data_IF_788271145259
#
_entry.id   IF_788271145259
#
_cell.length_a   1.000
_cell.length_b   1.000
_cell.length_c   1.000
_cell.angle_alpha   90.00
_cell.angle_beta   90.00
_cell.angle_gamma   90.00
#
_symmetry.space_group_name_H-M   'P 1'
#
loop_
_entity.id
_entity.type
_entity.pdbx_description
1 polymer ?
#
# COMPACT_ATOMS: atom_id res chain seq x y z
N UNK A 1 13.58 -10.61 -7.03
CA UNK A 1 12.75 -9.96 -6.56
C UNK A 1 12.67 -9.65 -5.46
N UNK A 2 12.68 -8.77 -4.61
CA UNK A 2 12.88 -8.49 -2.75
C UNK A 2 11.26 -7.94 -2.58
N UNK A 3 10.48 -8.35 -1.74
CA UNK A 3 8.82 -7.73 -1.66
C UNK A 3 9.19 -6.93 -0.24
N UNK A 4 9.07 -5.87 -0.44
CA UNK A 4 9.00 -5.19 0.59
C UNK A 4 8.16 -4.95 1.17
N UNK A 5 7.97 -4.96 2.10
CA UNK A 5 7.11 -5.05 3.36
C UNK A 5 6.65 -3.57 4.39
N UNK A 6 7.75 -2.87 3.93
CA UNK A 6 7.77 -1.43 4.38
C UNK A 6 8.21 -0.61 3.52
N UNK A 7 8.08 0.73 3.33
CA UNK A 7 8.77 2.00 2.42
C UNK A 7 9.84 2.13 2.92
N UNK A 8 10.64 1.83 4.76
CA UNK A 8 11.25 2.11 5.31
C UNK A 8 12.36 1.01 4.83
N UNK A 9 12.38 0.09 4.21
CA UNK A 9 13.05 -1.22 3.45
C UNK A 9 13.32 -0.90 2.27
N UNK A 10 12.87 -0.11 1.64
CA UNK A 10 13.01 0.41 0.47
C UNK A 10 14.38 1.32 0.08
N UNK A 11 15.29 0.35 -0.21
CA UNK A 11 16.53 1.79 -0.07
C UNK A 11 16.57 2.84 -1.12
N UNK A 12 15.49 3.01 -2.12
CA UNK A 12 15.75 4.17 -2.72
C UNK A 12 15.01 5.02 -1.96
N UNK A 13 14.06 4.90 -0.84
CA UNK A 13 13.38 5.66 -0.22
C UNK A 13 14.41 5.67 0.96
N UNK A 14 15.42 5.31 1.44
CA UNK A 14 15.98 5.69 2.46
C UNK A 14 16.39 6.97 3.27
N UNK A 15 17.06 7.82 2.00
CA UNK A 15 17.38 9.50 2.36
C UNK A 15 15.95 10.26 2.45
N UNK A 16 15.05 9.50 2.70
CA UNK A 16 13.64 10.57 2.22
C UNK A 16 13.18 10.54 4.13
N UNK A 17 12.55 11.58 4.68
CA UNK A 17 11.67 11.43 6.38
C UNK A 17 10.48 10.81 5.49
N UNK A 18 9.41 10.06 6.45
CA UNK A 18 8.30 9.51 6.98
C UNK A 18 7.53 10.04 5.96
N UNK A 19 7.22 11.24 6.08
CA UNK A 19 6.14 12.36 5.23
C UNK A 19 6.61 12.38 3.78
N UNK A 20 7.94 12.50 3.60
CA UNK A 20 8.39 12.33 2.37
C UNK A 20 8.41 11.14 1.79
N UNK A 21 8.53 9.95 2.12
CA UNK A 21 8.14 8.54 1.82
C UNK A 21 7.10 8.63 1.16
N UNK A 22 6.10 8.75 1.99
CA UNK A 22 4.51 8.68 2.14
C UNK A 22 3.80 9.54 0.83
N UNK A 23 4.66 10.84 0.66
CA UNK A 23 4.24 11.35 -0.95
C UNK A 23 4.91 10.83 -2.35
N UNK A 24 6.35 10.92 -2.00
CA UNK A 24 7.09 10.07 -3.08
C UNK A 24 6.04 8.43 -3.59
N UNK A 25 5.59 7.93 -2.53
CA UNK A 25 4.81 6.71 -2.89
C UNK A 25 3.82 6.60 -3.42
N UNK A 26 2.84 7.80 -3.08
CA UNK A 26 1.72 8.41 -4.02
C UNK A 26 1.83 8.80 -5.50
N UNK A 27 3.01 9.28 -5.39
CA UNK A 27 3.03 10.02 -6.73
C UNK A 27 3.60 8.65 -7.52
N UNK A 28 4.30 7.78 -7.49
CA UNK A 28 4.48 6.62 -8.06
C UNK A 28 3.39 5.79 -8.28
N UNK A 29 2.48 5.68 -7.40
CA UNK A 29 0.94 5.15 -7.66
C UNK A 29 0.20 5.53 -9.01
N UNK A 30 0.20 7.06 -9.11
CA UNK A 30 -0.01 8.02 -9.69
C UNK A 30 0.28 7.77 -11.10
N UNK A 31 1.63 7.40 -11.18
CA UNK A 31 2.70 7.23 -12.27
C UNK A 31 2.31 6.00 -13.02
N UNK A 32 1.51 4.71 -12.14
CA UNK A 32 1.15 3.99 -12.60
C UNK A 32 0.52 3.63 -13.57
N UNK A 33 0.28 2.93 -14.85
CA UNK A 33 -0.20 2.53 -16.02
C UNK A 33 -1.83 2.17 -15.40
N UNK A 34 -2.97 2.53 -15.68
CA UNK A 34 -4.25 1.81 -15.60
C UNK A 34 -4.41 1.05 -15.49
N UNK A 35 -4.23 -0.11 -16.45
CA UNK A 35 -4.06 -1.51 -16.17
C UNK A 35 -3.42 -2.16 -14.86
N UNK A 36 -2.42 -1.86 -14.37
CA UNK A 36 -1.56 -1.99 -13.22
C UNK A 36 -2.34 -1.45 -12.28
N UNK A 37 -2.82 0.11 -12.39
CA UNK A 37 -3.78 0.96 -10.91
C UNK A 37 -4.77 -0.62 -10.73
N UNK A 38 -5.85 -0.84 -11.99
CA UNK A 38 -6.47 -1.80 -11.87
C UNK A 38 -6.08 -3.05 -10.88
N UNK A 39 -5.39 -3.53 -11.37
CA UNK A 39 -4.43 -4.90 -10.54
C UNK A 39 -4.55 -4.53 -9.19
N UNK A 40 -3.55 -3.52 -9.24
CA UNK A 40 -3.34 -3.28 -7.21
C UNK A 40 -4.60 -2.89 -6.50
N UNK A 41 -5.61 -2.22 -7.62
CA UNK A 41 -7.11 -1.82 -6.63
C UNK A 41 -8.26 -3.56 -6.45
N UNK A 42 -7.55 -4.12 -7.42
CA UNK A 42 -8.52 -5.69 -7.85
C UNK A 42 -7.56 -6.60 -6.48
N UNK A 43 -6.66 -6.46 -6.67
CA UNK A 43 -5.92 -7.04 -5.46
C UNK A 43 -6.00 -6.42 -3.81
N UNK A 44 -6.42 -5.37 -3.68
CA UNK A 44 -6.58 -5.04 -2.48
C UNK A 44 -7.96 -5.60 -2.16
N UNK A 45 -8.98 -5.52 -3.11
CA UNK A 45 -9.95 -6.34 -3.06
C UNK A 45 -10.41 -7.90 -2.38
N UNK A 46 -9.34 -8.64 -2.49
CA UNK A 46 -9.05 -9.91 -2.64
C UNK A 46 -9.29 -10.02 -0.53
N UNK A 47 -8.67 -9.18 -0.05
CA UNK A 47 -8.06 -9.44 2.02
C UNK A 47 -9.59 -8.61 2.08
N UNK A 48 -10.59 -7.86 1.71
CA UNK A 48 -11.57 -7.55 2.09
C UNK A 48 -12.73 -8.47 2.00
N UNK A 49 -12.39 -9.56 0.85
CA UNK A 49 -13.38 -10.39 0.61
C UNK A 49 -13.07 -11.01 1.24
N UNK A 50 -12.08 -12.09 2.06
CA UNK A 50 -11.51 -12.51 2.72
C UNK A 50 -12.02 -12.34 3.81
N UNK A 51 -11.95 -10.88 4.56
CA UNK A 51 -11.95 -10.35 5.81
C UNK A 51 -14.03 -10.75 5.96
N UNK A 52 -14.71 -10.28 4.83
CA UNK A 52 -16.14 -10.59 4.91
C UNK A 52 -16.51 -11.89 5.23
N UNK A 53 -15.85 -12.78 4.23
CA UNK A 53 -16.01 -14.24 4.63
C UNK A 53 -16.07 -14.56 6.05
N UNK A 54 -14.70 -14.42 6.20
CA UNK A 54 -14.12 -15.04 7.65
C UNK A 54 -15.13 -14.13 9.09
N UNK A 55 -15.98 -13.11 8.96
CA UNK A 55 -16.89 -12.38 9.55
C UNK A 55 -18.55 -12.77 9.61
N UNK A 56 -18.83 -13.45 8.25
CA UNK A 56 -19.91 -13.65 7.96
C UNK A 56 -20.77 -14.66 9.25
N UNK A 57 -19.67 -15.61 9.69
CA UNK A 57 -20.51 -16.81 10.85
C UNK A 57 -20.36 -16.15 12.03
N UNK A 58 -19.85 -15.41 12.25
CA UNK A 58 -19.29 -14.96 13.76
C UNK A 58 -20.36 -14.36 14.46
N UNK A 59 -21.00 -14.86 15.72
CA UNK A 59 -22.01 -14.58 16.17
C UNK A 59 -22.23 -13.62 17.68
N UNK A 60 -22.97 -13.16 17.88
CA UNK A 60 -22.81 -12.14 19.70
C UNK A 60 -21.74 -11.48 19.14
N UNK A 61 -21.06 -10.91 20.57
CA UNK A 61 -20.19 -10.18 20.98
C UNK A 61 -19.19 -10.11 20.58
N UNK A 62 -18.68 -11.55 20.36
CA UNK A 62 -17.41 -11.72 19.22
C UNK A 62 -17.10 -11.20 17.66
N UNK A 63 -18.43 -11.14 17.32
CA UNK A 63 -17.96 -10.08 15.73
C UNK A 63 -17.39 -8.96 16.15
N UNK A 64 -17.31 -7.88 16.83
CA UNK A 64 -16.36 -6.59 17.68
C UNK A 64 -14.78 -7.09 17.65
N UNK A 65 -14.02 -7.97 18.33
CA UNK A 65 -12.60 -7.94 18.25
C UNK A 65 -12.05 -8.73 16.76
N UNK A 66 -13.27 -9.42 16.11
CA UNK A 66 -13.04 -9.96 14.86
C UNK A 66 -12.92 -8.86 13.59
N UNK A 67 -13.95 -8.01 13.74
CA UNK A 67 -14.46 -6.72 12.77
C UNK A 67 -12.42 -5.64 13.11
N UNK A 68 -12.45 -5.76 14.22
CA UNK A 68 -11.26 -4.82 14.79
C UNK A 68 -9.67 -5.84 14.24
N UNK A 69 -9.75 -6.79 14.11
CA UNK A 69 -8.79 -7.65 13.65
C UNK A 69 -8.77 -7.69 12.16
N UNK A 70 -9.93 -7.56 11.45
CA UNK A 70 -10.13 -7.13 10.19
C UNK A 70 -9.41 -6.25 9.52
N UNK A 71 -10.08 -5.21 10.58
CA UNK A 71 -9.68 -3.47 10.34
C UNK A 71 -7.73 -3.20 10.24
N UNK A 72 -7.47 -3.81 11.13
CA UNK A 72 -6.22 -3.89 11.31
C UNK A 72 -5.54 -4.51 10.42
N UNK A 73 -5.91 -5.65 9.98
CA UNK A 73 -5.06 -6.85 9.05
C UNK A 73 -5.53 -6.12 7.86
N UNK A 74 -6.13 -5.51 7.20
CA UNK A 74 -6.71 -4.96 5.86
C UNK A 74 -5.29 -3.94 5.63
N UNK A 75 -4.84 -2.75 6.17
CA UNK A 75 -3.51 -1.97 6.11
C UNK A 75 -2.26 -3.21 5.93
N UNK A 76 -1.77 -4.23 6.34
CA UNK A 76 -0.73 -4.91 6.83
C UNK A 76 -0.69 -5.92 5.47
N UNK A 77 -2.06 -6.03 4.73
CA UNK A 77 -1.92 -6.91 3.47
C UNK A 77 -2.07 -5.79 2.17
N UNK A 78 -2.61 -4.36 2.34
CA UNK A 78 -3.02 -3.44 1.40
C UNK A 78 -1.43 -2.76 0.92
N UNK A 79 -0.49 -2.30 1.73
CA UNK A 79 0.43 -1.74 2.18
C UNK A 79 1.59 -2.14 1.37
N UNK A 80 2.09 -3.30 1.59
CA UNK A 80 2.90 -4.38 0.84
C UNK A 80 3.08 -4.63 -0.56
N UNK A 81 1.72 -4.77 -1.20
CA UNK A 81 1.13 -4.85 -2.32
C UNK A 81 0.89 -3.36 -3.16
N UNK A 82 0.99 -2.29 -2.65
CA UNK A 82 1.14 -0.79 -2.60
C UNK A 82 2.63 -0.87 -2.83
N UNK A 83 3.34 -0.93 -1.96
CA UNK A 83 5.00 -0.57 -2.00
C UNK A 83 5.46 -1.29 -3.53
N UNK A 84 5.26 -3.24 -3.24
CA UNK A 84 5.91 -3.84 -4.46
C UNK A 84 5.61 -3.38 -5.73
N UNK A 85 4.40 -2.95 -6.10
CA UNK A 85 3.12 -2.34 -7.42
C UNK A 85 4.34 -1.22 -7.49
N UNK A 86 4.73 0.02 -6.48
CA UNK A 86 5.38 0.89 -6.56
C UNK A 86 6.46 0.86 -7.50
N UNK A 87 7.55 0.23 -6.67
CA UNK A 87 8.67 0.09 -6.64
C UNK A 87 9.16 0.41 -8.63
N UNK A 88 8.87 -0.01 -9.57
CA UNK A 88 9.12 0.18 -10.83
C UNK A 88 9.04 1.73 -11.24
N UNK A 89 8.18 2.61 -10.25
CA UNK A 89 7.49 3.80 -10.46
C UNK A 89 8.33 4.67 -9.63
N UNK A 90 9.24 4.25 -8.44
CA UNK A 90 9.84 5.27 -7.58
C UNK A 90 11.10 6.25 -8.02
N UNK A 91 12.01 5.05 -8.61
CA UNK A 91 12.81 6.54 -9.60
C UNK A 91 11.97 7.43 -9.76
N UNK A 92 11.01 7.10 -11.09
CA UNK A 92 10.17 8.52 -11.89
C UNK A 92 9.26 9.17 -10.55
N UNK A 93 9.08 8.80 -9.28
CA UNK A 93 8.34 9.91 -8.51
C UNK A 93 9.55 10.21 -8.05
N UNK A 94 10.49 10.00 -7.47
CA UNK A 94 11.80 10.87 -6.60
C UNK A 94 11.91 12.00 -7.65
N UNK A 95 12.41 11.97 -8.59
CA UNK A 95 12.72 12.71 -9.50
C UNK A 95 11.59 13.91 -9.54
N UNK A 96 10.52 13.62 -9.99
CA UNK A 96 9.44 14.30 -9.57
C UNK A 96 9.37 14.98 -8.71
N UNK A 97 9.32 14.39 -7.59
CA UNK A 97 9.18 14.73 -5.86
C UNK A 97 10.02 16.65 -5.79
N UNK A 98 11.46 15.60 -6.67
CA UNK A 98 13.11 16.63 -6.35
C UNK A 98 12.52 18.12 -7.02
N UNK A 99 11.95 17.71 -8.59
CA UNK A 99 11.90 18.78 -9.02
C UNK A 99 10.73 19.89 -8.83
N UNK A 100 9.59 19.39 -7.90
CA UNK A 100 8.44 20.13 -7.35
C UNK A 100 9.08 20.67 -5.78
N UNK A 101 10.24 19.97 -5.73
CA UNK A 101 10.81 20.44 -4.31
C UNK A 101 11.68 22.32 -4.86
N UNK A 102 12.40 22.49 -5.83
CA UNK A 102 13.27 22.70 -6.65
C UNK A 102 12.49 24.24 -6.64
N UNK A 103 11.32 24.04 -7.17
CA UNK A 103 10.06 25.70 -7.40
C UNK A 103 9.70 25.95 -6.14
#
# INVERSE_FOLDING_TARGET
>A
MALYFSSKKVPQLQQYSFVERAAILAAAQQAMPVPRRLICNLAKLVPICVVFYAIVDVQGWWKLPALLAAGIGYPLFTQPININMSLPYIDKAIRQFEASRAE
#
